data_IF_543004832061
#
_entry.id   IF_543004832061
#
_cell.length_a   1.000
_cell.length_b   1.000
_cell.length_c   1.000
_cell.angle_alpha   90.00
_cell.angle_beta   90.00
_cell.angle_gamma   90.00
#
_symmetry.space_group_name_H-M   'P 1'
#
loop_
_entity.id
_entity.type
_entity.pdbx_description
1 polymer ?
#
# COMPACT_ATOMS: atom_id res chain seq x y z
N UNK A 1 -31.15 1.75 40.12
CA UNK A 1 -30.47 2.83 40.05
C UNK A 1 -29.43 2.69 39.01
N UNK A 2 -30.15 2.81 37.49
CA UNK A 2 -28.97 2.82 36.20
C UNK A 2 -29.09 3.72 35.61
N UNK A 3 -27.79 4.58 35.48
CA UNK A 3 -27.03 5.89 35.19
C UNK A 3 -27.18 5.62 33.94
N UNK A 4 -28.22 7.34 32.81
CA UNK A 4 -28.33 7.17 31.69
C UNK A 4 -26.88 8.63 31.67
N UNK A 5 -26.21 8.02 31.18
CA UNK A 5 -25.06 8.76 30.69
C UNK A 5 -25.26 9.50 29.52
N UNK A 6 -25.59 10.72 28.92
CA UNK A 6 -26.23 11.61 27.89
C UNK A 6 -25.00 11.51 26.52
N UNK A 7 -25.91 10.79 25.45
CA UNK A 7 -25.73 11.48 23.83
C UNK A 7 -25.98 12.75 23.96
N UNK A 8 -25.51 13.95 23.40
CA UNK A 8 -25.29 14.74 22.77
C UNK A 8 -24.29 16.23 23.02
N UNK A 9 -23.82 15.72 22.04
CA UNK A 9 -22.67 17.05 21.60
C UNK A 9 -22.24 16.58 20.25
N UNK A 10 -23.22 16.08 18.99
CA UNK A 10 -23.07 16.24 17.62
C UNK A 10 -23.16 17.16 16.54
N UNK A 11 -22.72 17.77 16.30
CA UNK A 11 -23.54 18.61 14.92
C UNK A 11 -22.14 19.36 14.67
N UNK A 12 -21.03 19.26 14.60
CA UNK A 12 -20.43 19.91 14.10
C UNK A 12 -18.57 19.01 13.61
N UNK A 13 -18.70 18.64 13.96
CA UNK A 13 -17.71 17.01 13.63
C UNK A 13 -17.65 15.81 12.71
N UNK A 14 -18.97 15.85 11.96
CA UNK A 14 -20.01 15.00 11.24
C UNK A 14 -19.21 14.45 9.62
N UNK A 15 -17.74 15.17 9.23
CA UNK A 15 -16.97 14.93 8.04
C UNK A 15 -16.01 14.06 8.70
N UNK A 16 -15.39 14.00 9.50
CA UNK A 16 -13.69 13.49 9.96
C UNK A 16 -14.65 12.04 10.40
N UNK A 17 -15.04 11.75 11.17
CA UNK A 17 -15.76 10.87 11.99
C UNK A 17 -16.60 9.89 10.69
N UNK A 18 -17.10 10.29 9.38
CA UNK A 18 -17.47 9.56 8.49
C UNK A 18 -15.78 8.74 7.41
N UNK A 19 -14.79 9.35 7.63
CA UNK A 19 -13.77 8.63 6.68
C UNK A 19 -13.10 7.62 8.03
N UNK A 20 -13.24 8.13 8.74
CA UNK A 20 -12.44 7.14 10.23
C UNK A 20 -13.25 5.90 10.36
N UNK A 21 -14.66 6.00 10.11
CA UNK A 21 -15.73 4.42 10.01
C UNK A 21 -15.30 3.47 8.97
N UNK A 22 -15.07 4.17 7.63
CA UNK A 22 -15.01 3.71 6.23
C UNK A 22 -13.74 3.02 6.69
N UNK A 23 -12.31 4.00 7.34
CA UNK A 23 -10.84 3.05 7.57
C UNK A 23 -10.93 2.43 8.24
N UNK A 24 -11.62 2.28 9.56
CA UNK A 24 -11.99 1.36 10.70
C UNK A 24 -12.50 0.06 9.99
N UNK A 25 -13.57 0.20 8.72
CA UNK A 25 -14.31 -1.16 8.41
C UNK A 25 -13.29 -1.35 7.69
N UNK A 26 -12.77 -0.81 6.73
CA UNK A 26 -11.57 -1.32 5.86
C UNK A 26 -10.33 -2.15 6.56
N UNK A 27 -9.52 -1.85 7.91
CA UNK A 27 -8.97 -1.92 8.43
C UNK A 27 -9.25 -3.46 8.91
N UNK A 28 -10.48 -3.73 9.63
CA UNK A 28 -11.25 -4.73 10.16
C UNK A 28 -11.34 -5.39 9.28
N UNK A 29 -11.67 -5.24 7.56
CA UNK A 29 -11.81 -6.58 6.89
C UNK A 29 -10.21 -6.77 6.61
N UNK A 30 -9.35 -6.26 7.06
CA UNK A 30 -8.02 -6.98 6.62
C UNK A 30 -7.63 -7.60 7.89
N UNK A 31 -7.98 -7.56 9.29
CA UNK A 31 -7.70 -8.63 10.15
C UNK A 31 -9.16 -9.59 10.25
N UNK A 32 -9.89 -9.35 9.35
CA UNK A 32 -10.71 -10.52 9.78
C UNK A 32 -10.97 -11.67 8.52
N UNK A 33 -9.56 -11.48 7.50
CA UNK A 33 -9.65 -12.29 6.53
C UNK A 33 -8.38 -12.53 6.46
N UNK A 34 -9.22 -14.40 6.87
CA UNK A 34 -7.88 -14.95 7.46
C UNK A 34 -6.39 -15.20 6.26
N UNK A 35 -5.49 -15.71 6.89
CA UNK A 35 -4.01 -16.24 6.20
C UNK A 35 -4.17 -16.11 4.27
N UNK A 36 -3.35 -15.20 4.32
CA UNK A 36 -3.05 -15.29 2.75
C UNK A 36 -2.60 -16.64 2.57
N UNK A 37 -2.43 -17.36 1.44
CA UNK A 37 -2.48 -18.52 0.88
C UNK A 37 -0.65 -18.75 0.83
N UNK A 38 -0.57 -16.90 -0.30
CA UNK A 38 0.32 -16.87 -1.05
C UNK A 38 1.32 -15.60 -0.47
N UNK A 39 2.54 -15.10 -1.01
CA UNK A 39 3.23 -14.04 -0.14
C UNK A 39 2.52 -12.74 -1.34
N UNK A 40 1.95 -12.27 -0.11
CA UNK A 40 1.05 -10.51 -0.29
C UNK A 40 0.06 -11.15 -0.19
N UNK A 41 -1.19 -10.03 0.22
CA UNK A 41 -0.96 -8.91 0.25
C UNK A 41 0.00 -8.27 1.50
N UNK A 42 0.79 -7.64 1.33
CA UNK A 42 2.03 -6.82 2.58
C UNK A 42 1.51 -6.00 2.82
N UNK A 43 2.46 -5.40 3.03
CA UNK A 43 2.65 -4.25 4.50
C UNK A 43 2.24 -2.67 3.34
N UNK A 44 2.57 -2.47 2.49
CA UNK A 44 2.45 -0.94 1.19
C UNK A 44 0.82 -1.78 1.18
N UNK A 45 0.66 -2.31 0.28
CA UNK A 45 -0.79 -2.58 0.03
C UNK A 45 -2.01 -2.48 1.61
N UNK A 46 -1.38 -3.02 2.69
CA UNK A 46 -1.79 -2.63 3.73
C UNK A 46 -2.65 -1.18 4.23
N UNK A 47 -1.26 -0.39 3.90
CA UNK A 47 -1.55 0.71 4.26
C UNK A 47 -2.52 1.85 3.03
N UNK A 48 -1.35 1.53 1.82
CA UNK A 48 -2.77 2.31 1.10
C UNK A 48 -4.09 1.92 0.94
N UNK A 49 -4.83 0.23 0.99
CA UNK A 49 -5.68 -0.16 0.73
C UNK A 49 -6.67 0.63 2.25
N UNK A 50 -5.71 0.86 3.23
CA UNK A 50 -6.76 1.12 4.83
C UNK A 50 -7.18 2.58 4.36
N UNK A 51 -6.00 3.28 3.67
CA UNK A 51 -6.50 4.94 3.53
C UNK A 51 -7.66 5.42 1.98
N UNK A 52 -8.11 3.73 1.69
CA UNK A 52 -8.55 3.87 0.48
C UNK A 52 -8.27 4.79 -1.22
N UNK A 53 -6.79 4.16 -1.17
CA UNK A 53 -6.31 4.73 -2.17
C UNK A 53 -6.53 3.35 -3.12
N UNK A 54 -6.16 2.19 -2.72
CA UNK A 54 -6.70 1.48 -3.45
C UNK A 54 -7.84 0.52 -3.41
N UNK A 55 -8.37 -0.14 -4.13
CA UNK A 55 -9.88 -0.54 -3.67
C UNK A 55 -10.18 -1.93 -3.59
N UNK A 56 -8.61 -2.65 -3.64
CA UNK A 56 -8.48 -4.38 -3.28
C UNK A 56 -6.92 -4.65 -2.49
N UNK A 57 -7.63 -5.71 -1.78
CA UNK A 57 -6.23 -6.38 -1.31
C UNK A 57 -5.59 -7.21 -2.17
N UNK A 58 -4.28 -6.74 -2.28
CA UNK A 58 -3.18 -7.48 -3.65
C UNK A 58 -1.64 -7.13 -2.94
N UNK A 59 -1.08 -7.74 -3.87
CA UNK A 59 0.70 -6.95 -3.70
C UNK A 59 0.59 -5.59 -4.33
N UNK A 60 1.47 -4.95 -3.81
CA UNK A 60 1.92 -3.90 -4.24
C UNK A 60 3.37 -3.92 -4.21
N UNK A 61 4.10 -2.97 -5.14
CA UNK A 61 5.26 -3.21 -4.83
C UNK A 61 6.22 -1.98 -4.47
N UNK A 62 7.39 -1.63 -3.91
CA UNK A 62 8.03 -0.18 -3.76
C UNK A 62 7.85 0.85 -5.01
N UNK A 63 8.14 0.74 -6.10
CA UNK A 63 7.63 1.45 -6.92
C UNK A 63 6.50 2.11 -7.02
N UNK A 64 5.81 0.83 -6.77
CA UNK A 64 4.16 1.45 -6.89
C UNK A 64 3.43 2.43 -5.25
N UNK A 65 4.53 1.89 -4.67
CA UNK A 65 3.64 2.29 -2.96
C UNK A 65 4.19 3.89 -3.53
N UNK A 66 5.42 3.72 -4.19
CA UNK A 66 6.05 5.10 -4.17
C UNK A 66 5.33 6.29 -5.14
N UNK A 67 5.09 5.75 -5.91
CA UNK A 67 3.99 6.74 -6.92
C UNK A 67 2.60 6.73 -6.38
N UNK A 68 2.15 6.26 -5.54
CA UNK A 68 0.93 6.69 -4.71
C UNK A 68 1.22 7.81 -3.57
N UNK A 69 1.91 7.96 -3.01
CA UNK A 69 2.92 8.68 -2.40
C UNK A 69 3.38 10.04 -3.09
N UNK A 70 3.79 10.08 -4.15
CA UNK A 70 4.44 10.97 -5.20
C UNK A 70 2.99 11.87 -5.40
N UNK A 71 2.09 11.29 -5.97
CA UNK A 71 0.89 11.17 -6.60
C UNK A 71 0.56 12.99 -5.91
N UNK A 72 -0.41 13.76 -6.65
CA UNK A 72 -0.90 15.25 -6.10
C UNK A 72 -1.98 14.50 -4.90
N UNK A 73 -2.37 13.32 -4.67
CA UNK A 73 -3.34 12.33 -3.74
C UNK A 73 -2.84 12.64 -2.34
N UNK A 74 -1.54 12.39 -2.05
CA UNK A 74 -0.89 12.82 -0.66
C UNK A 74 0.36 13.85 -1.18
N UNK A 75 0.32 14.11 0.64
CA UNK A 75 1.15 15.11 0.68
C UNK A 75 2.17 15.32 2.16
N UNK A 76 3.12 14.98 1.70
CA UNK A 76 4.03 14.87 3.10
C UNK A 76 3.74 15.83 4.16
N UNK A 77 3.35 15.58 5.07
CA UNK A 77 3.78 15.67 6.55
C UNK A 77 4.65 15.84 7.76
N UNK A 78 5.36 16.70 8.26
CA UNK A 78 6.19 16.87 9.97
C UNK A 78 5.47 16.11 10.47
N UNK A 79 6.49 15.09 11.47
CA UNK A 79 6.16 14.02 12.05
C UNK A 79 5.26 14.93 13.59
N UNK A 80 5.16 16.39 14.10
CA UNK A 80 4.75 16.19 14.99
C UNK A 80 3.50 17.17 14.58
N UNK A 81 2.76 16.96 13.14
CA UNK A 81 1.55 17.30 12.49
C UNK A 81 0.88 15.98 11.41
N UNK A 82 1.87 14.73 11.87
CA UNK A 82 1.14 13.56 11.82
C UNK A 82 0.28 13.15 12.33
N UNK A 83 -1.24 12.61 12.36
CA UNK A 83 -2.33 12.26 13.05
C UNK A 83 -3.20 10.70 12.92
N UNK A 84 -3.25 10.43 13.41
CA UNK A 84 -4.10 8.65 12.62
C UNK A 84 -4.70 9.29 11.17
N UNK A 85 -4.57 7.76 10.23
CA UNK A 85 -4.87 7.60 9.34
C UNK A 85 -3.77 8.20 7.98
N UNK A 86 -3.06 9.00 8.74
CA UNK A 86 -1.43 9.65 8.03
C UNK A 86 -0.76 7.65 7.27
N UNK A 87 -0.83 7.41 6.06
CA UNK A 87 0.47 6.58 5.82
C UNK A 87 1.81 7.13 6.41
N UNK A 88 2.25 5.55 6.79
CA UNK A 88 3.83 6.03 7.04
C UNK A 88 4.90 5.24 6.10
N UNK A 89 5.25 5.97 5.33
CA UNK A 89 6.71 5.07 4.59
C UNK A 89 7.88 4.98 5.44
N UNK A 90 8.48 4.12 5.44
CA UNK A 90 10.25 3.76 6.23
C UNK A 90 11.12 3.75 4.91
N UNK A 91 11.80 4.53 4.94
CA UNK A 91 12.61 4.69 3.29
C UNK A 91 13.99 4.76 3.64
N UNK A 92 14.93 4.14 2.77
CA UNK A 92 16.53 4.52 3.17
C UNK A 92 16.59 5.63 2.71
N UNK A 93 17.42 6.14 3.27
CA UNK A 93 18.45 8.17 2.65
C UNK A 93 19.46 7.65 3.16
N UNK A 94 20.64 8.88 2.83
CA UNK A 94 21.72 9.11 3.16
C UNK A 94 21.52 10.17 4.62
N UNK A 95 22.61 10.19 4.91
CA UNK A 95 22.80 11.42 6.45
C UNK A 95 22.29 12.65 5.93
N UNK A 96 22.71 13.30 4.53
CA UNK A 96 22.39 14.60 4.03
C UNK A 96 20.13 14.18 3.93
N UNK A 97 19.83 12.93 3.74
CA UNK A 97 18.41 13.05 3.27
C UNK A 97 18.04 12.87 2.53
N UNK A 98 18.75 11.88 1.50
CA UNK A 98 18.50 11.74 -0.02
C UNK A 98 18.00 10.24 -0.25
N UNK A 99 17.32 10.05 -0.73
CA UNK A 99 16.70 8.42 -1.30
C UNK A 99 18.02 7.88 -1.71
N UNK A 100 17.79 6.59 -0.94
CA UNK A 100 18.51 5.53 -1.76
C UNK A 100 17.57 4.47 -2.23
N UNK A 101 17.87 4.23 -3.44
CA UNK A 101 16.95 3.26 -4.16
C UNK A 101 17.89 2.30 -3.85
N UNK A 102 17.14 0.94 -3.65
CA UNK A 102 17.94 -0.32 -4.15
C UNK A 102 16.93 -1.08 -5.30
N UNK A 103 16.86 -2.58 -5.55
CA UNK A 103 16.16 -3.00 -6.56
C UNK A 103 14.55 -2.88 -6.33
N UNK A 104 14.14 -3.02 -5.35
CA UNK A 104 12.66 -2.52 -5.37
C UNK A 104 11.96 -1.26 -5.10
N UNK A 105 13.07 -0.51 -5.09
CA UNK A 105 13.10 1.34 -4.63
C UNK A 105 13.52 1.68 -3.47
N UNK A 106 13.60 2.66 -2.88
CA UNK A 106 14.07 3.47 -1.71
C UNK A 106 12.91 2.79 -0.60
N UNK A 107 11.60 2.22 -0.65
CA UNK A 107 10.67 2.12 0.68
C UNK A 107 10.85 0.85 0.90
N UNK A 108 11.07 0.81 2.51
CA UNK A 108 11.39 -0.66 2.71
C UNK A 108 9.84 -1.27 3.56
N UNK A 109 9.02 -0.03 4.27
CA UNK A 109 7.80 -0.61 4.92
C UNK A 109 6.71 0.60 4.38
N UNK A 110 5.29 0.29 4.55
CA UNK A 110 4.21 0.73 4.87
C UNK A 110 3.73 0.60 6.18
N UNK A 111 2.86 1.79 6.59
CA UNK A 111 1.91 1.43 7.90
C UNK A 111 0.91 2.31 7.67
N UNK A 112 0.09 2.30 8.24
CA UNK A 112 -1.14 3.17 8.54
C UNK A 112 -0.85 4.38 10.53
N UNK A 113 -0.44 4.81 10.15
CA UNK A 113 -0.60 5.50 11.71
C UNK A 113 -1.99 5.63 12.49
N UNK A 114 -2.08 5.06 13.61
CA UNK A 114 -2.90 4.98 14.41
C UNK A 114 -3.05 6.11 15.45
N UNK A 115 -3.83 6.05 16.28
CA UNK A 115 -3.81 7.18 17.51
C UNK A 115 -2.56 6.49 18.35
N UNK A 116 -2.27 7.97 19.33
CA UNK A 116 -1.46 7.57 20.61
C UNK A 116 0.41 6.73 20.17
N UNK A 117 0.56 6.73 18.88
CA UNK A 117 1.44 6.60 18.32
C UNK A 117 1.61 4.74 18.20
N UNK A 118 0.37 4.10 17.99
CA UNK A 118 0.27 2.98 17.33
C UNK A 118 0.44 2.99 15.88
N UNK A 119 0.47 2.02 15.38
CA UNK A 119 0.77 1.71 13.60
C UNK A 119 0.15 0.82 13.15
N UNK A 120 -1.25 -0.04 12.39
CA UNK A 120 -1.48 -0.98 11.48
C UNK A 120 -0.34 -1.27 10.55
N UNK A 121 0.15 -2.48 10.47
CA UNK A 121 0.86 -2.90 9.71
C UNK A 121 0.83 -4.50 9.57
N UNK A 122 1.32 -4.79 8.43
CA UNK A 122 1.83 -6.49 8.57
C UNK A 122 3.54 -6.40 8.09
N UNK A 123 4.02 -6.74 9.67
CA UNK A 123 5.23 -6.92 9.56
C UNK A 123 5.61 -7.82 8.55
N UNK A 124 6.00 -7.85 7.15
CA UNK A 124 6.83 -8.92 6.44
C UNK A 124 6.14 -9.37 5.21
N UNK A 125 6.73 -9.81 4.43
CA UNK A 125 5.64 -10.44 3.11
C UNK A 125 5.49 -11.72 3.55
N UNK A 126 5.59 -12.51 4.40
CA UNK A 126 5.38 -14.03 4.09
C UNK A 126 3.76 -14.20 4.38
N UNK A 127 3.51 -15.16 4.10
CA UNK A 127 1.74 -15.52 4.40
C UNK A 127 1.47 -15.88 5.50
N UNK A 128 2.61 -16.19 6.73
CA UNK A 128 2.09 -16.14 8.21
C UNK A 128 2.04 -14.98 8.82
N UNK A 129 2.48 -13.73 7.98
CA UNK A 129 2.39 -12.77 8.63
C UNK A 129 0.97 -11.74 8.83
N UNK A 130 0.76 -11.75 9.94
CA UNK A 130 -0.33 -11.29 10.03
C UNK A 130 -0.82 -9.73 10.03
N UNK A 131 -1.87 -8.98 9.77
CA UNK A 131 -2.09 -7.65 10.21
C UNK A 131 -2.27 -7.52 11.85
N UNK A 132 -2.19 -6.49 12.33
CA UNK A 132 -1.96 -6.18 13.86
C UNK A 132 -1.16 -4.37 13.87
N UNK A 133 -1.75 -4.14 14.69
CA UNK A 133 -1.85 -2.65 15.44
C UNK A 133 -0.58 -3.38 16.14
N UNK A 134 0.15 -2.08 16.62
CA UNK A 134 2.16 -1.97 17.03
C UNK A 134 2.50 -0.92 17.52
N UNK A 135 2.85 -0.86 18.52
CA UNK A 135 3.82 0.70 18.55
C UNK A 135 4.55 1.09 17.42
N UNK A 136 4.10 2.26 16.90
CA UNK A 136 5.05 2.65 15.65
C UNK A 136 6.71 2.64 15.85
N UNK A 137 7.32 2.81 17.03
CA UNK A 137 8.25 2.75 17.56
C UNK A 137 9.14 1.58 17.55
N UNK A 138 8.15 0.44 17.96
CA UNK A 138 8.62 -0.89 17.50
C UNK A 138 8.76 -1.33 16.01
N UNK A 139 7.73 -0.60 15.43
CA UNK A 139 7.66 -1.14 13.90
C UNK A 139 9.12 -0.57 13.38
N UNK A 140 9.25 0.95 13.57
CA UNK A 140 10.25 1.31 13.00
C UNK A 140 11.91 0.89 13.71
N UNK A 141 11.84 0.36 14.51
CA UNK A 141 12.90 -0.69 15.21
C UNK A 141 13.49 -1.97 14.49
N UNK A 142 12.00 -2.64 14.27
CA UNK A 142 12.24 -4.00 13.52
C UNK A 142 12.73 -4.11 12.36
N UNK A 143 12.39 -2.96 11.42
CA UNK A 143 13.36 -2.31 9.41
C UNK A 143 14.32 -2.05 10.18
N UNK A 144 15.00 -1.03 11.13
CA UNK A 144 16.02 -0.30 11.52
C UNK A 144 17.22 -1.79 11.37
N UNK A 145 16.83 -2.95 12.20
CA UNK A 145 17.77 -4.23 12.13
C UNK A 145 17.86 -4.35 10.80
N UNK A 146 16.99 -4.55 9.90
CA UNK A 146 17.00 -5.37 8.61
C UNK A 146 17.50 -4.80 7.67
N UNK A 147 17.24 -3.20 7.68
CA UNK A 147 17.73 -2.54 6.49
C UNK A 147 18.94 -2.44 6.66
N UNK A 148 19.84 -2.88 7.88
CA UNK A 148 21.50 -2.27 7.70
C UNK A 148 21.99 -3.96 6.59
N UNK A 149 21.01 -4.80 6.91
CA UNK A 149 21.54 -6.35 6.68
C UNK A 149 21.95 -6.17 5.15
N UNK A 150 20.16 -5.49 5.03
CA UNK A 150 19.86 -5.44 3.18
C UNK A 150 20.81 -4.20 2.25
N UNK A 151 20.75 -3.28 2.78
CA UNK A 151 22.50 -2.47 2.24
C UNK A 151 23.74 -2.63 2.28
N UNK A 152 24.12 -3.78 3.20
CA UNK A 152 25.14 -4.50 3.00
C UNK A 152 25.15 -5.67 1.67
N UNK A 153 24.15 -6.19 1.88
CA UNK A 153 23.73 -6.71 0.28
C UNK A 153 23.80 -6.36 -0.76
N UNK A 154 23.42 -4.92 -0.89
CA UNK A 154 23.03 -4.33 -1.61
C UNK A 154 24.07 -3.66 -2.11
N UNK A 155 25.72 -3.53 -1.54
CA UNK A 155 26.78 -2.53 -1.86
C UNK A 155 26.35 -1.53 -1.58
N UNK A 156 25.43 -0.70 -0.72
CA UNK A 156 24.89 0.25 -0.06
C UNK A 156 25.81 0.32 1.42
N UNK A 157 26.82 1.58 1.03
CA UNK A 157 27.41 1.83 2.31
C UNK A 157 26.82 2.51 3.70
N UNK A 158 27.09 1.56 4.61
CA UNK A 158 26.17 2.14 5.77
C UNK A 158 25.71 3.08 6.19
N UNK A 159 26.78 4.34 6.18
CA UNK A 159 26.71 5.12 6.38
C UNK A 159 25.58 6.07 5.43
N UNK A 160 25.62 5.35 4.17
CA UNK A 160 24.13 5.95 3.24
C UNK A 160 23.47 4.86 3.28
N UNK A 161 22.61 4.57 4.63
CA UNK A 161 21.85 3.26 4.90
C UNK A 161 20.99 4.05 6.19
N UNK A 162 20.70 5.00 6.52
CA UNK A 162 19.86 4.94 7.31
C UNK A 162 18.11 5.29 6.78
N UNK A 163 17.49 4.61 8.01
CA UNK A 163 15.95 4.72 8.08
C UNK A 163 15.24 6.03 8.33
N UNK A 164 14.27 6.49 7.68
CA UNK A 164 13.73 7.82 7.88
C UNK A 164 12.11 6.83 7.37
N UNK A 165 11.17 7.13 8.90
CA UNK A 165 10.12 7.85 8.74
C UNK A 165 9.53 8.82 7.79
N UNK A 166 8.98 8.71 6.65
CA UNK A 166 7.96 10.26 6.26
C UNK A 166 6.77 9.52 6.50
N UNK A 167 6.06 10.58 6.50
CA UNK A 167 4.16 10.89 6.82
C UNK A 167 3.67 11.29 6.45
N UNK A 168 2.43 10.94 5.27
CA UNK A 168 1.57 11.15 4.19
C UNK A 168 0.02 11.45 4.83
N UNK A 169 -0.24 12.59 4.60
CA UNK A 169 -1.78 12.57 4.68
C UNK A 169 -2.43 12.58 2.63
N UNK A 170 -3.25 11.34 2.88
CA UNK A 170 -3.71 11.41 1.60
C UNK A 170 -4.95 11.59 1.25
N UNK A 171 -5.09 11.67 0.15
CA UNK A 171 -7.07 12.31 0.18
C UNK A 171 -7.47 11.26 -1.03
N UNK A 172 -8.24 9.97 -0.92
CA UNK A 172 -8.31 9.47 -2.27
C UNK A 172 -10.01 9.86 -2.87
N UNK A 173 -10.58 10.76 -2.37
CA UNK A 173 -11.03 11.60 -3.40
C UNK A 173 -11.49 12.70 -4.21
N UNK A 174 -10.14 12.56 -3.95
CA UNK A 174 -9.69 13.67 -5.11
C UNK A 174 -8.95 12.80 -6.28
N UNK A 175 -8.90 11.08 -6.20
CA UNK A 175 -8.49 10.63 -7.30
C UNK A 175 -9.61 11.21 -8.62
N UNK A 176 -9.37 11.35 -9.61
CA UNK A 176 -10.52 11.49 -10.95
C UNK A 176 -9.13 10.95 -11.74
N UNK A 177 -9.66 9.60 -12.85
CA UNK A 177 -8.77 9.78 -13.95
C UNK A 177 -9.11 10.34 -14.74
N UNK A 178 -7.63 10.94 -15.77
CA UNK A 178 -8.18 11.31 -16.76
C UNK A 178 -9.16 10.37 -17.97
N UNK A 179 -9.95 11.27 -18.69
CA UNK A 179 -11.24 9.93 -19.62
C UNK A 179 -10.27 9.23 -20.24
N UNK A 180 -9.22 9.34 -21.12
CA UNK A 180 -8.48 8.36 -21.85
C UNK A 180 -7.77 7.12 -21.02
N UNK A 181 -7.68 7.18 -19.86
CA UNK A 181 -7.33 5.81 -18.85
C UNK A 181 -8.24 5.24 -18.16
N UNK A 182 -9.57 6.22 -18.29
CA UNK A 182 -10.68 4.86 -17.68
C UNK A 182 -11.28 4.02 -18.03
N UNK A 183 -11.14 3.43 -19.03
CA UNK A 183 -11.05 2.11 -19.79
C UNK A 183 -10.22 0.78 -19.57
N UNK A 184 -9.04 1.24 -19.32
CA UNK A 184 -7.56 0.80 -18.98
C UNK A 184 -7.67 0.89 -17.31
N UNK A 185 -8.07 1.96 -16.24
CA UNK A 185 -8.19 1.38 -15.22
C UNK A 185 -9.17 0.28 -14.65
N UNK A 186 -10.39 0.81 -15.37
CA UNK A 186 -11.25 -0.72 -14.89
C UNK A 186 -11.09 -1.50 -15.61
N UNK A 187 -10.39 -1.90 -16.44
CA UNK A 187 -10.06 -3.73 -16.78
C UNK A 187 -8.77 -3.77 -15.88
N UNK A 188 -7.62 -2.97 -15.30
CA UNK A 188 -6.69 -3.57 -14.32
C UNK A 188 -7.67 -3.35 -13.37
N UNK A 189 -8.65 -2.88 -12.34
CA UNK A 189 -9.22 -3.11 -11.49
C UNK A 189 -9.88 -4.33 -11.78
N UNK A 190 -10.47 -4.76 -12.30
CA UNK A 190 -10.88 -6.24 -12.94
C UNK A 190 -9.96 -7.56 -12.69
N UNK A 191 -9.03 -6.87 -12.88
CA UNK A 191 -7.77 -7.71 -13.13
C UNK A 191 -7.30 -8.57 -11.63
N UNK A 192 -7.15 -6.86 -10.87
CA UNK A 192 -6.53 -6.96 -9.26
C UNK A 192 -7.53 -7.71 -8.45
N UNK A 193 -9.28 -7.44 -8.92
CA UNK A 193 -9.75 -8.40 -8.52
C UNK A 193 -10.03 -9.88 -8.08
N UNK A 194 -9.59 -10.20 -9.13
CA UNK A 194 -9.50 -11.71 -9.76
C UNK A 194 -7.97 -12.32 -9.02
N UNK A 195 -7.05 -11.33 -8.67
CA UNK A 195 -5.89 -11.93 -8.26
C UNK A 195 -6.26 -11.70 -6.71
N UNK A 196 -6.90 -10.73 -5.91
CA UNK A 196 -7.28 -10.80 -4.98
C UNK A 196 -8.19 -11.73 -4.60
N UNK A 197 -9.41 -12.13 -5.25
CA UNK A 197 -9.78 -13.97 -4.83
C UNK A 197 -8.86 -15.01 -4.96
N UNK A 198 -8.04 -14.94 -5.72
CA UNK A 198 -6.87 -15.83 -5.82
C UNK A 198 -5.94 -15.83 -4.35
N UNK A 199 -5.61 -15.01 -4.15
CA UNK A 199 -4.32 -15.10 -2.95
C UNK A 199 -5.32 -15.40 -1.81
N UNK A 200 -6.47 -15.80 -1.38
CA UNK A 200 -7.17 -16.30 -0.28
C UNK A 200 -7.96 -17.71 -0.59
N UNK A 201 -7.55 -18.34 -2.19
CA UNK A 201 -8.13 -19.33 -2.67
C UNK A 201 -7.62 -20.49 -2.21
N UNK A 202 -7.38 -21.74 -0.77
CA UNK A 202 -6.78 -22.38 -0.85
C UNK A 202 -6.83 -23.68 -1.46
N UNK A 203 -8.35 -23.49 -2.22
CA UNK A 203 -8.79 -25.02 -2.56
C UNK A 203 -8.19 -25.43 -4.05
N UNK A 204 -7.56 -24.46 -4.69
CA UNK A 204 -6.71 -24.32 -5.91
C UNK A 204 -5.91 -25.22 -6.11
N UNK A 205 -5.61 -26.28 -7.11
CA UNK A 205 -4.39 -27.40 -6.97
C UNK A 205 -2.96 -26.63 -7.63
N UNK A 206 -2.12 -27.12 -7.92
CA UNK A 206 -1.20 -26.80 -8.72
C UNK A 206 -1.35 -26.33 -9.96
N UNK A 207 -2.08 -26.98 -10.80
CA UNK A 207 -2.46 -26.99 -12.66
C UNK A 207 -3.32 -25.71 -12.21
N UNK A 208 -4.22 -26.04 -11.14
CA UNK A 208 -5.32 -24.30 -11.74
C UNK A 208 -4.18 -23.34 -11.16
N UNK A 209 -3.40 -22.80 -10.31
CA UNK A 209 -2.64 -22.12 -9.73
C UNK A 209 -1.50 -21.20 -11.48
N UNK A 210 -1.20 -23.03 -12.13
CA UNK A 210 -0.41 -22.88 -13.08
C UNK A 210 -0.80 -21.75 -14.32
N UNK A 211 -1.92 -22.41 -14.32
CA UNK A 211 -2.95 -21.87 -15.37
C UNK A 211 -3.55 -20.59 -15.33
N UNK A 212 -3.92 -19.97 -14.35
CA UNK A 212 -4.46 -18.90 -13.72
C UNK A 212 -3.21 -17.97 -13.92
N UNK A 213 -1.70 -18.13 -13.64
CA UNK A 213 -0.40 -17.49 -13.63
C UNK A 213 -0.36 -16.96 -15.20
N UNK A 214 -1.16 -18.18 -16.37
CA UNK A 214 -0.13 -18.03 -17.43
C UNK A 214 -1.25 -17.09 -18.10
N UNK A 215 -2.46 -17.42 -17.43
CA UNK A 215 -3.69 -16.79 -18.30
C UNK A 215 -3.82 -14.60 -17.22
N UNK A 216 -2.99 -14.60 -16.53
CA UNK A 216 -2.96 -13.15 -15.57
C UNK A 216 -1.54 -12.83 -16.78
N UNK A 217 -0.56 -13.83 -16.95
CA UNK A 217 0.41 -12.83 -17.25
C UNK A 217 0.50 -12.28 -19.10
N UNK A 218 -0.76 -13.16 -19.67
CA UNK A 218 -1.13 -12.94 -21.25
C UNK A 218 -2.11 -11.76 -20.91
N UNK A 219 -2.39 -11.55 -19.88
CA UNK A 219 -3.75 -10.06 -19.47
C UNK A 219 -2.80 -8.77 -19.48
N UNK A 220 -1.75 -9.13 -18.76
CA UNK A 220 -1.03 -8.17 -18.36
C UNK A 220 -0.37 -7.43 -19.12
N UNK A 221 0.54 -7.83 -20.15
CA UNK A 221 0.87 -7.80 -21.50
C UNK A 221 -0.25 -7.20 -22.41
N UNK A 222 -1.45 -7.87 -22.38
CA UNK A 222 -2.64 -6.48 -23.27
C UNK A 222 -2.94 -5.60 -22.76
N UNK A 223 -2.64 -5.46 -21.46
CA UNK A 223 -3.00 -3.90 -20.88
C UNK A 223 -2.07 -3.60 -20.99
N UNK A 224 -0.60 -3.71 -20.40
CA UNK A 224 0.62 -3.07 -20.77
C UNK A 224 1.16 -2.44 -22.61
N UNK A 225 0.38 -3.16 -23.65
CA UNK A 225 0.18 -2.66 -24.77
C UNK A 225 -0.42 -2.30 -24.83
N UNK A 226 -1.79 -1.77 -24.13
CA UNK A 226 -2.84 -1.04 -24.68
C UNK A 226 -2.65 0.53 -23.65
N UNK A 227 -2.01 0.59 -22.46
CA UNK A 227 -1.22 1.42 -21.57
C UNK A 227 -0.51 2.51 -22.60
N UNK A 228 0.72 1.55 -23.25
CA UNK A 228 1.52 2.46 -24.58
C UNK A 228 0.68 3.42 -25.60
N UNK A 229 -0.50 2.61 -25.78
CA UNK A 229 -1.38 3.73 -26.75
C UNK A 229 -1.91 4.72 -26.44
N UNK A 230 -2.45 4.90 -25.02
CA UNK A 230 -3.53 5.58 -24.31
C UNK A 230 -2.57 7.12 -23.95
N UNK A 231 -1.18 6.31 -23.41
CA UNK A 231 0.06 7.05 -22.56
C UNK A 231 0.20 8.50 -23.14
N UNK A 232 -0.08 8.76 -24.14
CA UNK A 232 0.37 10.34 -24.35
C UNK A 232 -0.30 11.41 -23.67
N UNK A 233 -1.68 11.39 -23.27
CA UNK A 233 -2.49 12.04 -23.12
C UNK A 233 -3.06 12.75 -21.68
N UNK A 234 -2.36 11.49 -20.49
CA UNK A 234 -2.68 12.04 -19.05
C UNK A 234 -1.90 12.52 -18.63
N UNK A 235 -2.47 13.02 -17.22
CA UNK A 235 -1.06 13.31 -16.80
C UNK A 235 -0.21 12.87 -16.15
N UNK A 236 1.34 12.99 -16.19
CA UNK A 236 2.73 12.06 -16.09
C UNK A 236 2.43 11.09 -14.31
N UNK A 237 1.87 11.58 -13.22
CA UNK A 237 1.81 10.80 -11.95
C UNK A 237 0.59 9.62 -12.25
N UNK A 238 -0.61 10.17 -12.92
CA UNK A 238 -1.49 8.98 -13.14
C UNK A 238 -0.66 7.97 -14.52
N UNK A 239 -0.13 7.70 -15.30
CA UNK A 239 0.98 7.25 -15.93
C UNK A 239 1.96 6.48 -15.14
N UNK A 240 2.25 6.73 -13.97
CA UNK A 240 3.42 6.39 -13.17
C UNK A 240 2.67 5.49 -12.26
N UNK A 241 1.58 5.72 -11.73
CA UNK A 241 0.41 4.71 -11.05
C UNK A 241 0.01 3.85 -12.19
N UNK A 242 -0.43 4.05 -12.88
CA UNK A 242 -0.81 2.43 -13.56
C UNK A 242 0.53 1.75 -14.08
N UNK A 243 1.51 2.20 -14.60
CA UNK A 243 2.37 1.81 -14.95
C UNK A 243 2.97 0.79 -13.41
N UNK A 244 3.12 1.45 -12.29
CA UNK A 244 3.20 0.97 -10.86
C UNK A 244 2.31 -0.56 -10.59
N UNK A 245 0.93 -0.08 -11.12
CA UNK A 245 -0.02 -1.61 -10.87
C UNK A 245 0.19 -2.27 -11.59
N UNK A 246 0.69 -2.00 -12.89
CA UNK A 246 0.77 -3.58 -14.03
C UNK A 246 2.08 -4.21 -13.98
N UNK A 247 3.12 -3.81 -12.86
CA UNK A 247 4.47 -4.06 -12.55
C UNK A 247 4.14 -4.79 -11.09
N UNK A 248 3.54 -4.33 -10.15
CA UNK A 248 2.84 -5.21 -9.36
C UNK A 248 2.07 -5.89 -9.04
N UNK A 249 1.18 -6.16 -10.32
CA UNK A 249 0.32 -7.49 -10.31
C UNK A 249 1.22 -8.50 -11.38
N UNK A 250 2.15 -7.70 -12.33
CA UNK A 250 3.24 -8.66 -12.97
C UNK A 250 3.81 -9.98 -11.53
N UNK A 251 4.67 -9.14 -10.97
CA UNK A 251 5.12 -9.65 -9.23
C UNK A 251 4.84 -10.91 -9.04
N UNK A 252 3.49 -10.68 -8.37
CA UNK A 252 2.60 -11.70 -8.40
C UNK A 252 2.65 -13.18 -8.75
N UNK A 253 3.05 -13.02 -10.07
CA UNK A 253 3.08 -14.00 -11.04
C UNK A 253 4.18 -15.32 -10.77
N UNK A 254 5.20 -14.30 -9.83
CA UNK A 254 6.78 -14.95 -9.51
C UNK A 254 6.60 -15.86 -7.79
#
# INVERSE_FOLDING_TARGET
MKSLFPLILLFSLNLHAANDLEQVARVQALVERREAVLNGPNCWNAALYSRGLVEGVRHVDGPEFTAWLSSPLCTEVPEDQATSGDVVALRRVTREGKLVKGPYGAEIHGYLLGSDGWGFTKNGTNRKDSYHFEESASIIRLYQTSNLKECRMLGIPKEACHLKAQYFRCDPAALSWDDSLTALVSKLSTLEQRLHAFYFDETRTSEERSAFKQAMSLEIRGLRNEFTLVGEKAPAWQLELIDGRLASAAVFLF
#
